data_IF_006383739729
#
_entry.id   IF_006383739729
#
_cell.length_a   1.000
_cell.length_b   1.000
_cell.length_c   1.000
_cell.angle_alpha   90.00
_cell.angle_beta   90.00
_cell.angle_gamma   90.00
#
_symmetry.space_group_name_H-M   'P 1'
#
loop_
_entity.id
_entity.type
_entity.pdbx_description
1 polymer ?
#
# COMPACT_ATOMS: atom_id res chain seq x y z
N UNK A 1 5.10 -14.13 17.72
CA UNK A 1 5.86 -13.69 16.14
C UNK A 1 6.00 -12.22 16.07
N UNK A 2 6.24 -11.42 15.27
CA UNK A 2 6.07 -10.14 14.47
C UNK A 2 5.02 -9.52 14.28
N UNK A 3 4.28 -9.13 14.17
CA UNK A 3 2.91 -8.33 13.07
C UNK A 3 3.54 -7.56 12.06
N UNK A 4 3.48 -7.98 10.98
CA UNK A 4 4.05 -7.27 9.98
C UNK A 4 2.69 -6.68 9.06
N UNK A 5 2.49 -5.48 8.82
CA UNK A 5 0.91 -4.43 8.17
C UNK A 5 1.52 -4.42 6.41
N UNK A 6 0.95 -4.86 5.59
CA UNK A 6 1.24 -4.88 4.08
C UNK A 6 0.14 -3.79 3.69
N UNK A 7 1.02 -2.52 3.38
CA UNK A 7 -0.51 -1.85 2.77
C UNK A 7 0.04 -2.40 1.52
N UNK A 8 -1.19 -2.63 0.30
CA UNK A 8 -1.34 -2.57 -0.65
C UNK A 8 -2.23 -1.68 -1.45
N UNK A 9 -1.20 -1.21 -2.31
CA UNK A 9 -1.36 0.24 -3.07
C UNK A 9 -1.30 -0.07 -4.70
N UNK A 10 -1.56 0.75 -5.19
CA UNK A 10 -1.75 0.80 -6.42
C UNK A 10 -0.88 2.60 -7.15
N UNK A 11 0.27 2.62 -8.08
CA UNK A 11 1.00 3.88 -8.22
C UNK A 11 -0.19 4.84 -8.30
N UNK A 12 0.13 5.93 -7.93
CA UNK A 12 -1.11 6.78 -8.01
C UNK A 12 -1.14 7.49 -9.08
N UNK A 13 -2.35 7.29 -10.37
CA UNK A 13 -1.78 7.16 -12.18
C UNK A 13 -3.34 7.72 -12.37
N UNK A 14 -3.62 8.86 -13.16
CA UNK A 14 -4.66 8.92 -13.53
C UNK A 14 -5.12 8.14 -14.67
N UNK A 15 -6.34 7.57 -14.30
CA UNK A 15 -7.27 6.61 -15.39
C UNK A 15 -7.02 5.07 -14.85
N UNK A 16 -5.93 5.42 -14.10
CA UNK A 16 -5.80 3.71 -13.56
C UNK A 16 -6.45 3.31 -11.63
N UNK A 17 -6.84 4.48 -11.09
CA UNK A 17 -7.18 4.23 -9.72
C UNK A 17 -8.47 4.85 -9.44
N UNK A 18 -9.12 4.46 -8.57
CA UNK A 18 -11.07 4.90 -8.67
C UNK A 18 -11.34 4.58 -9.92
N UNK A 19 -11.52 3.55 -10.62
CA UNK A 19 -12.15 3.47 -12.07
C UNK A 19 -13.65 3.97 -11.77
N UNK A 20 -14.09 3.41 -10.89
CA UNK A 20 -15.92 3.26 -10.55
C UNK A 20 -16.09 4.92 -10.42
N UNK A 21 -15.28 5.33 -9.59
CA UNK A 21 -15.53 6.85 -9.15
C UNK A 21 -15.44 7.76 -10.24
N UNK A 22 -13.95 7.30 -10.56
CA UNK A 22 -13.26 8.17 -11.97
C UNK A 22 -15.11 8.48 -12.77
N UNK A 23 -15.65 7.40 -13.17
CA UNK A 23 -16.52 7.73 -14.07
C UNK A 23 -17.77 8.92 -13.54
N UNK A 24 -18.12 8.59 -12.19
CA UNK A 24 -19.06 9.92 -11.71
C UNK A 24 -18.48 11.14 -11.67
N UNK A 25 -17.07 11.47 -11.07
CA UNK A 25 -16.69 12.29 -11.01
C UNK A 25 -15.09 12.95 -11.48
N UNK A 26 -15.03 12.46 -12.73
CA UNK A 26 -13.55 12.55 -13.26
C UNK A 26 -12.23 12.03 -13.20
N UNK A 27 -11.68 11.24 -13.54
CA UNK A 27 -9.88 10.71 -13.05
C UNK A 27 -9.26 11.82 -12.67
N UNK A 28 -9.39 13.28 -12.59
CA UNK A 28 -8.48 13.82 -11.57
C UNK A 28 -9.25 13.70 -10.38
N UNK A 29 -10.17 14.00 -10.53
CA UNK A 29 -10.70 14.29 -8.64
C UNK A 29 -10.43 12.27 -7.80
N UNK A 30 -10.96 11.75 -8.93
CA UNK A 30 -10.97 10.26 -8.41
C UNK A 30 -9.37 9.89 -8.03
N UNK A 31 -8.70 10.29 -8.53
CA UNK A 31 -6.96 10.25 -8.65
C UNK A 31 -6.56 11.49 -6.99
N UNK A 32 -6.66 11.90 -6.87
CA UNK A 32 -6.56 13.05 -5.99
C UNK A 32 -7.24 12.53 -4.51
N UNK A 33 -8.50 12.16 -4.47
CA UNK A 33 -9.43 11.18 -3.66
C UNK A 33 -8.48 10.16 -3.26
N UNK A 34 -8.24 9.25 -4.25
CA UNK A 34 -7.35 8.25 -4.03
C UNK A 34 -5.54 8.51 -3.18
N UNK A 35 -5.13 9.80 -3.90
CA UNK A 35 -4.27 9.90 -2.35
C UNK A 35 -4.40 10.41 -1.51
N UNK A 36 -5.50 10.88 -0.92
CA UNK A 36 -5.93 11.18 0.02
C UNK A 36 -5.76 9.91 1.01
N UNK A 37 -6.87 9.50 0.19
CA UNK A 37 -7.12 8.14 1.02
C UNK A 37 -5.54 7.49 1.45
N UNK A 38 -4.99 6.96 0.84
CA UNK A 38 -3.69 6.58 0.48
C UNK A 38 -2.54 7.15 1.56
N UNK A 39 -2.96 8.21 1.92
CA UNK A 39 -1.97 9.08 2.98
C UNK A 39 -2.78 9.05 4.27
N UNK A 40 -4.22 8.62 4.45
CA UNK A 40 -4.35 8.50 5.44
C UNK A 40 -4.46 7.10 6.25
N UNK A 41 -4.26 6.12 5.12
CA UNK A 41 -4.21 5.23 5.53
C UNK A 41 -2.76 4.48 6.00
N UNK A 42 -1.40 5.34 5.55
CA UNK A 42 -0.14 5.06 5.66
C UNK A 42 0.14 6.27 7.19
N UNK A 43 -0.86 7.05 6.97
CA UNK A 43 -0.71 7.91 8.49
C UNK A 43 -1.21 7.14 9.59
N UNK A 44 -2.42 6.20 9.57
CA UNK A 44 -3.17 5.43 10.67
C UNK A 44 -1.92 4.30 11.01
N UNK A 45 -1.38 3.35 9.77
CA UNK A 45 -0.42 2.57 9.99
C UNK A 45 0.69 3.12 10.66
N UNK A 46 1.31 4.10 10.51
CA UNK A 46 2.04 5.13 11.20
C UNK A 46 1.97 5.13 13.18
N UNK A 47 0.81 5.52 13.28
CA UNK A 47 0.36 5.91 14.36
C UNK A 47 0.25 4.42 15.31
N UNK A 48 -0.16 3.26 14.35
CA UNK A 48 -0.15 2.23 14.91
C UNK A 48 1.56 1.82 15.28
N UNK A 49 2.18 2.17 14.44
CA UNK A 49 3.57 1.62 14.80
C UNK A 49 4.56 2.10 16.20
N UNK A 50 4.31 3.70 16.28
CA UNK A 50 4.25 4.68 17.34
C UNK A 50 3.64 3.73 18.22
N UNK A 51 2.33 3.48 18.58
CA UNK A 51 1.86 3.10 19.62
C UNK A 51 2.52 1.38 20.11
N UNK A 52 2.60 0.70 19.23
CA UNK A 52 2.86 -0.81 18.95
C UNK A 52 4.57 -0.72 18.78
N UNK A 53 5.49 -0.71 19.44
CA UNK A 53 6.63 -0.45 18.95
C UNK A 53 7.37 -2.04 18.81
N UNK A 54 8.10 -2.26 17.56
CA UNK A 54 8.11 -3.81 16.91
C UNK A 54 7.35 -4.24 15.94
N UNK A 55 5.99 -3.02 15.39
CA UNK A 55 5.11 -3.52 14.76
C UNK A 55 5.45 -3.05 13.08
N UNK A 56 6.21 -3.92 11.64
CA UNK A 56 6.76 -3.39 10.89
C UNK A 56 5.48 -3.50 10.08
N UNK A 57 5.74 -2.59 8.70
CA UNK A 57 4.94 -1.97 8.23
C UNK A 57 5.46 -1.71 6.60
N UNK A 58 5.19 -2.47 5.81
CA UNK A 58 5.59 -2.06 4.48
C UNK A 58 4.54 -1.55 3.25
N UNK A 59 4.62 -0.43 2.41
CA UNK A 59 4.07 -0.30 1.28
C UNK A 59 4.41 -1.29 0.09
N UNK A 60 3.04 -1.91 -0.62
CA UNK A 60 3.25 -3.18 -0.96
C UNK A 60 3.06 -2.55 -2.44
N UNK A 61 3.64 -2.17 -3.97
CA UNK A 61 2.89 -1.17 -4.64
C UNK A 61 2.38 -2.15 -5.92
N UNK A 62 1.46 -1.86 -6.46
CA UNK A 62 1.16 -2.61 -8.22
C UNK A 62 1.73 -0.91 -8.90
N UNK A 63 2.31 -1.52 -10.15
CA UNK A 63 2.67 -0.68 -11.00
C UNK A 63 3.96 0.18 -10.91
N UNK A 64 4.83 1.16 -11.99
CA UNK A 64 6.04 1.23 -11.94
C UNK A 64 5.72 3.29 -11.42
N UNK A 65 6.78 3.10 -10.30
CA UNK A 65 6.63 4.29 -9.82
C UNK A 65 7.86 5.61 -10.21
N UNK A 66 7.31 5.86 -11.39
CA UNK A 66 8.29 6.50 -12.69
C UNK A 66 7.88 7.63 -11.94
N UNK A 67 7.62 8.51 -11.13
CA UNK A 67 7.97 9.68 -10.26
C UNK A 67 8.35 9.50 -8.60
N UNK A 68 8.87 8.17 -8.40
CA UNK A 68 9.25 7.98 -7.15
C UNK A 68 8.15 8.02 -6.33
N UNK A 69 6.40 8.67 -6.54
CA UNK A 69 5.95 8.86 -5.34
C UNK A 69 5.70 8.08 -4.40
N UNK A 70 5.48 6.85 -4.64
CA UNK A 70 5.47 5.68 -3.79
C UNK A 70 6.65 5.82 -2.69
N UNK A 71 7.92 5.59 -3.25
CA UNK A 71 9.24 5.90 -2.51
C UNK A 71 9.24 6.59 -1.33
N UNK A 72 9.09 8.12 -2.00
CA UNK A 72 8.71 9.40 -0.94
C UNK A 72 7.71 8.97 0.01
N UNK A 73 6.36 8.38 -0.09
CA UNK A 73 5.44 8.47 0.85
C UNK A 73 6.06 6.75 1.68
N UNK A 74 6.52 5.75 1.63
CA UNK A 74 7.22 5.02 2.05
C UNK A 74 8.43 5.58 3.12
N UNK A 75 9.43 6.83 2.07
CA UNK A 75 10.40 7.08 2.67
C UNK A 75 10.74 8.21 4.19
N UNK A 76 9.12 8.98 3.95
CA UNK A 76 8.68 10.08 4.96
C UNK A 76 8.39 9.40 6.37
N UNK A 77 7.13 8.27 6.02
CA UNK A 77 6.97 7.46 6.97
C UNK A 77 7.70 6.24 7.69
N UNK A 78 9.02 6.26 7.07
CA UNK A 78 10.00 5.29 7.80
C UNK A 78 9.41 3.73 7.43
N UNK A 79 8.76 3.19 6.19
CA UNK A 79 8.42 2.07 5.58
C UNK A 79 8.91 1.65 4.80
N UNK A 80 9.15 0.15 4.51
CA UNK A 80 9.68 -0.43 3.61
C UNK A 80 8.93 -0.64 2.43
N UNK A 81 9.62 -0.41 1.39
CA UNK A 81 8.63 -0.42 0.24
C UNK A 81 9.11 -1.67 -0.59
N UNK A 82 7.61 -2.36 -0.90
CA UNK A 82 8.03 -3.69 -2.07
C UNK A 82 7.24 -3.19 -2.99
N UNK A 83 7.28 -4.55 -4.05
CA UNK A 83 6.33 -4.86 -5.28
C UNK A 83 5.48 -5.86 -5.13
N UNK A 84 4.24 -5.96 -5.50
CA UNK A 84 3.24 -6.53 -5.78
C UNK A 84 3.70 -7.93 -6.78
N UNK A 85 3.93 -9.06 -6.94
CA UNK A 85 4.27 -10.20 -7.31
C UNK A 85 3.34 -11.05 -7.83
N UNK A 86 2.89 -10.92 -8.96
CA UNK A 86 1.36 -11.66 -9.58
C UNK A 86 0.92 -11.74 -10.41
N UNK A 87 0.04 -12.03 -11.49
CA UNK A 87 -0.50 -11.70 -12.42
C UNK A 87 -2.52 -11.42 -11.86
N UNK A 88 -2.62 -12.00 -10.94
CA UNK A 88 -4.00 -11.72 -10.34
C UNK A 88 -4.04 -11.27 -9.07
N UNK A 89 -4.98 -10.88 -8.36
CA UNK A 89 -4.94 -10.16 -7.08
C UNK A 89 -4.56 -11.12 -5.94
N UNK A 90 -5.21 -12.59 -6.29
CA UNK A 90 -5.23 -13.34 -5.26
C UNK A 90 -3.50 -14.10 -5.34
N UNK A 91 -3.56 -14.10 -6.83
CA UNK A 91 -1.92 -14.38 -6.54
C UNK A 91 -0.40 -13.20 -5.63
N UNK A 92 -0.85 -11.61 -5.72
CA UNK A 92 -0.12 -10.86 -5.41
C UNK A 92 -0.39 -11.23 -3.93
N UNK A 93 -1.59 -11.39 -2.97
CA UNK A 93 -1.73 -11.49 -2.30
C UNK A 93 -0.88 -12.82 -1.38
N UNK A 94 -1.32 -14.07 -1.74
CA UNK A 94 -0.76 -15.11 -1.71
C UNK A 94 1.12 -14.95 -1.66
N UNK A 95 1.92 -14.06 -2.30
CA UNK A 95 3.13 -14.03 -2.83
C UNK A 95 3.53 -13.17 -1.31
N UNK A 96 3.08 -12.13 -1.21
CA UNK A 96 3.39 -11.19 0.40
C UNK A 96 3.41 -11.85 1.21
N UNK A 97 1.68 -12.42 1.63
CA UNK A 97 1.23 -13.49 2.83
C UNK A 97 2.76 -14.69 2.78
N UNK A 98 2.79 -14.97 2.04
CA UNK A 98 3.81 -15.73 1.85
C UNK A 98 5.12 -15.87 2.49
N UNK A 99 5.77 -14.27 1.64
CA UNK A 99 6.79 -13.85 2.21
C UNK A 99 7.11 -13.71 3.30
N UNK A 100 5.48 -13.50 4.45
CA UNK A 100 5.63 -12.66 5.35
C UNK A 100 6.16 -13.51 6.43
N UNK A 101 5.19 -14.73 6.07
CA UNK A 101 5.36 -16.14 7.20
C UNK A 101 7.14 -17.01 6.26
N UNK A 102 7.75 -17.09 5.72
CA UNK A 102 8.83 -16.91 5.32
C UNK A 102 9.77 -16.55 6.24
N UNK A 103 9.57 -15.01 6.80
CA UNK A 103 10.55 -14.28 7.37
C UNK A 103 10.11 -15.06 8.81
N UNK A 104 9.03 -15.36 8.79
CA UNK A 104 8.39 -15.61 10.48
C UNK A 104 7.90 -14.31 11.18
N UNK A 105 6.65 -13.93 10.11
CA UNK A 105 6.03 -12.67 10.82
C UNK A 105 4.21 -12.74 10.67
N UNK A 106 4.14 -12.26 11.34
CA UNK A 106 2.35 -12.31 11.13
C UNK A 106 1.67 -10.88 10.13
N UNK A 107 1.07 -11.55 9.48
CA UNK A 107 0.39 -10.71 8.17
C UNK A 107 -0.58 -10.27 8.34
N UNK A 108 -0.40 -8.59 8.15
CA UNK A 108 -1.97 -8.09 8.05
C UNK A 108 -1.76 -7.53 6.91
N UNK A 109 -2.98 -7.80 6.23
CA UNK A 109 -3.07 -7.19 4.98
C UNK A 109 -4.08 -6.10 4.71
N UNK A 110 -4.02 -4.81 4.66
CA UNK A 110 -4.43 -3.49 4.75
C UNK A 110 -4.96 -3.19 3.21
N UNK A 111 -5.98 -2.56 2.75
CA UNK A 111 -6.03 -2.30 1.08
C UNK A 111 -6.08 -0.45 1.23
N UNK A 112 -5.93 0.51 0.60
CA UNK A 112 -5.64 1.54 0.12
C UNK A 112 -6.84 2.28 -0.40
N UNK A 113 -7.55 1.11 -0.93
CA UNK A 113 -8.89 1.65 -1.85
C UNK A 113 -9.53 1.95 -1.10
#
# INVERSE_FOLDING_TARGET
MIPRVIVFARVPRSGEVKTRLARSIGEAAALAHYRTMLRDTLAVAREAQVQAPGLEVELCVLGVDHEGECARLAEVHGFALTAQVGTSFGERVAAAVGRALREERVPVLVGSD
#
